data_IF_575735050783
#
_entry.id   IF_575735050783
#
_cell.length_a   1.000
_cell.length_b   1.000
_cell.length_c   1.000
_cell.angle_alpha   90.00
_cell.angle_beta   90.00
_cell.angle_gamma   90.00
#
_symmetry.space_group_name_H-M   'P 1'
#
loop_
_entity.id
_entity.type
_entity.pdbx_description
1 polymer ?
#
# COMPACT_ATOMS: atom_id res chain seq x y z
N UNK A 1 -21.87 44.81 38.22
CA UNK A 1 -20.87 44.33 38.26
C UNK A 1 -20.87 43.01 38.88
N UNK A 2 -21.15 42.12 37.37
CA UNK A 2 -21.44 40.97 37.92
C UNK A 2 -19.76 40.60 37.67
N UNK A 3 -19.36 39.41 38.05
CA UNK A 3 -17.92 38.09 38.47
C UNK A 3 -18.26 37.54 37.22
N UNK A 4 -16.99 37.60 36.35
CA UNK A 4 -16.27 36.67 35.76
C UNK A 4 -17.27 35.45 35.44
N UNK A 5 -17.12 35.20 33.76
CA UNK A 5 -17.29 34.13 33.14
C UNK A 5 -16.30 33.48 32.60
N UNK A 6 -15.64 32.55 33.22
CA UNK A 6 -14.41 31.73 33.44
C UNK A 6 -14.73 31.02 31.93
N UNK A 7 -14.16 31.60 30.70
CA UNK A 7 -14.46 31.23 29.77
C UNK A 7 -13.07 29.95 29.84
N UNK A 8 -14.01 28.37 29.82
CA UNK A 8 -12.89 27.52 29.40
C UNK A 8 -12.43 27.31 28.18
N UNK A 9 -11.07 27.41 28.23
CA UNK A 9 -10.27 27.13 26.67
C UNK A 9 -10.40 26.11 26.37
N UNK A 10 -10.79 25.86 24.36
CA UNK A 10 -11.09 25.09 24.21
C UNK A 10 -9.94 23.85 24.03
N UNK A 11 -10.16 22.28 24.34
CA UNK A 11 -9.29 21.51 24.14
C UNK A 11 -8.28 21.21 22.85
N UNK A 12 -7.11 21.49 23.49
CA UNK A 12 -5.95 21.84 22.25
C UNK A 12 -6.61 20.57 21.13
N UNK A 13 -6.68 21.34 20.09
CA UNK A 13 -6.34 20.77 18.84
C UNK A 13 -4.96 20.20 18.08
N UNK A 14 -4.98 18.86 19.05
CA UNK A 14 -3.66 18.39 18.79
C UNK A 14 -3.23 18.11 17.38
N UNK A 15 -2.71 18.67 16.21
CA UNK A 15 -2.49 18.40 15.37
C UNK A 15 -2.40 16.66 14.56
N UNK A 16 -3.63 16.21 14.27
CA UNK A 16 -3.31 14.98 13.59
C UNK A 16 -2.13 14.60 12.93
N UNK A 17 -1.35 13.09 13.85
CA UNK A 17 -0.09 12.98 13.28
C UNK A 17 0.07 12.89 11.87
N UNK A 18 1.01 13.46 11.12
CA UNK A 18 1.55 13.64 9.93
C UNK A 18 0.96 11.81 9.29
N UNK A 19 0.59 11.85 8.22
CA UNK A 19 0.46 10.59 7.54
C UNK A 19 1.51 10.25 6.85
N UNK A 20 1.93 9.08 7.13
CA UNK A 20 3.27 8.34 6.96
C UNK A 20 2.70 7.94 5.42
N UNK A 21 3.81 7.73 4.21
CA UNK A 21 3.50 7.76 3.19
C UNK A 21 4.61 6.40 2.18
N UNK A 22 4.97 6.08 3.53
CA UNK A 22 6.03 5.02 3.06
C UNK A 22 5.89 3.36 2.21
N UNK A 23 5.68 2.45 1.69
CA UNK A 23 5.28 1.38 0.88
C UNK A 23 6.53 1.07 1.20
N UNK A 24 6.55 -0.60 1.89
CA UNK A 24 7.21 -1.66 2.32
C UNK A 24 6.99 -2.72 1.31
N UNK A 25 8.51 -2.97 0.67
CA UNK A 25 8.13 -5.07 -0.16
C UNK A 25 8.67 -5.75 0.60
N UNK A 26 7.76 -6.58 1.20
CA UNK A 26 7.99 -7.80 2.25
C UNK A 26 8.61 -8.69 1.11
N UNK A 27 9.22 -9.05 0.40
CA UNK A 27 9.76 -9.94 -0.47
C UNK A 27 10.65 -9.20 -2.01
N UNK A 28 11.64 -8.46 -1.39
CA UNK A 28 12.68 -7.60 -2.54
C UNK A 28 13.20 -8.15 -3.29
N UNK A 29 13.72 -9.58 -3.00
CA UNK A 29 14.21 -10.61 -3.72
C UNK A 29 13.17 -11.38 -5.07
N UNK A 30 12.27 -11.13 -5.06
CA UNK A 30 11.43 -11.78 -5.63
C UNK A 30 10.68 -10.10 -6.48
N UNK A 31 10.33 -9.18 -5.80
CA UNK A 31 9.82 -8.04 -6.63
C UNK A 31 10.64 -6.96 -6.63
N UNK A 32 10.13 -6.10 -7.54
CA UNK A 32 11.08 -4.20 -7.67
C UNK A 32 9.74 -3.42 -7.78
N UNK A 33 10.08 -2.09 -7.47
CA UNK A 33 9.33 -1.51 -7.47
C UNK A 33 10.30 -0.36 -8.74
N UNK A 34 9.37 -0.02 -9.57
CA UNK A 34 9.88 0.60 -10.57
C UNK A 34 9.09 1.99 -10.72
N UNK A 35 9.41 2.71 -11.91
CA UNK A 35 9.33 4.28 -12.27
C UNK A 35 9.09 4.03 -13.69
N UNK A 36 7.55 4.07 -14.25
CA UNK A 36 7.21 3.65 -15.73
C UNK A 36 7.81 4.89 -16.16
N UNK A 37 8.73 4.98 -17.36
CA UNK A 37 9.36 5.84 -18.43
C UNK A 37 8.44 5.13 -19.76
N UNK A 38 8.85 6.65 -20.37
CA UNK A 38 7.72 6.95 -21.70
C UNK A 38 6.27 6.86 -21.70
N UNK A 39 5.72 6.77 -22.95
CA UNK A 39 4.59 6.73 -23.60
C UNK A 39 4.11 6.00 -23.98
N UNK A 40 4.60 4.45 -23.94
CA UNK A 40 4.29 2.91 -24.43
C UNK A 40 3.39 2.72 -23.24
N UNK A 41 2.14 1.68 -24.04
CA UNK A 41 0.75 1.33 -23.58
C UNK A 41 1.20 0.30 -22.38
N UNK A 42 1.37 0.33 -21.35
CA UNK A 42 2.08 -0.92 -20.48
C UNK A 42 0.27 -0.79 -19.10
N UNK A 43 0.32 -2.25 -19.24
CA UNK A 43 -0.94 -2.18 -18.53
C UNK A 43 -0.88 -3.33 -17.30
N UNK A 44 -1.79 -3.08 -16.15
CA UNK A 44 -0.90 -3.62 -14.29
C UNK A 44 -1.87 -5.65 -14.76
N UNK A 45 -1.35 -6.16 -14.90
CA UNK A 45 -1.61 -7.78 -14.72
C UNK A 45 -2.55 -7.93 -13.78
N UNK A 46 -3.04 -7.20 -13.42
CA UNK A 46 -4.84 -7.37 -12.60
C UNK A 46 -5.49 -6.68 -12.73
N UNK A 47 -6.65 -7.36 -12.54
CA UNK A 47 -7.95 -6.54 -12.61
C UNK A 47 -8.80 -6.66 -11.01
N UNK A 48 -9.46 -6.10 -11.05
CA UNK A 48 -10.66 -6.23 -9.44
C UNK A 48 -11.68 -6.97 -9.73
N UNK A 49 -12.21 -7.77 -9.06
CA UNK A 49 -13.49 -8.36 -9.12
C UNK A 49 -14.42 -7.06 -9.71
N UNK A 50 -15.51 -7.55 -10.64
CA UNK A 50 -16.10 -6.82 -11.33
C UNK A 50 -15.55 -5.52 -12.77
N UNK A 51 -14.56 -5.67 -12.58
CA UNK A 51 -13.68 -5.08 -13.47
C UNK A 51 -13.24 -5.46 -14.95
N UNK A 52 -13.57 -4.78 -16.41
CA UNK A 52 -13.63 -5.71 -17.19
C UNK A 52 -12.28 -5.09 -18.23
N UNK A 53 -11.40 -4.10 -17.32
CA UNK A 53 -10.40 -3.27 -17.74
C UNK A 53 -9.20 -3.73 -17.16
N UNK A 54 -8.09 -3.78 -17.82
CA UNK A 54 -6.74 -3.63 -16.96
C UNK A 54 -5.95 -2.14 -16.43
N UNK A 55 -5.68 -1.82 -15.97
CA UNK A 55 -5.62 -0.42 -15.33
C UNK A 55 -4.12 -0.29 -16.14
N UNK A 56 -4.21 0.75 -16.52
CA UNK A 56 -3.13 1.30 -18.12
C UNK A 56 -2.17 2.18 -16.88
N UNK A 57 -0.72 1.83 -16.69
CA UNK A 57 0.07 2.64 -16.10
C UNK A 57 0.59 3.61 -16.79
N UNK A 58 0.75 4.51 -16.08
CA UNK A 58 1.25 6.10 -16.98
C UNK A 58 2.50 6.42 -16.37
N UNK A 59 2.95 7.45 -17.41
CA UNK A 59 4.61 8.03 -17.43
C UNK A 59 4.75 8.72 -15.96
N UNK A 60 5.67 8.24 -15.16
CA UNK A 60 5.84 8.90 -13.94
C UNK A 60 5.45 7.85 -12.64
N UNK A 61 4.59 7.03 -12.99
CA UNK A 61 3.98 6.22 -12.18
C UNK A 61 4.57 4.98 -11.61
N UNK A 62 4.91 5.00 -10.00
CA UNK A 62 5.42 3.67 -9.44
C UNK A 62 4.59 2.25 -9.81
N UNK A 63 5.38 1.66 -10.08
CA UNK A 63 4.52 0.12 -9.96
C UNK A 63 5.70 -0.88 -9.63
N UNK A 64 5.07 -1.67 -9.10
CA UNK A 64 5.86 -3.45 -8.85
C UNK A 64 5.51 -4.57 -9.91
N UNK A 65 7.25 -4.91 -10.15
CA UNK A 65 7.42 -6.01 -11.38
C UNK A 65 7.91 -7.21 -10.55
N UNK A 66 7.54 -8.41 -11.32
CA UNK A 66 8.40 -9.83 -11.15
C UNK A 66 8.15 -10.31 -12.46
N UNK A 67 9.56 -10.07 -13.40
CA UNK A 67 9.75 -10.75 -14.78
C UNK A 67 8.79 -9.70 -15.43
N UNK A 68 7.81 -10.47 -15.90
CA UNK A 68 6.99 -9.48 -16.95
C UNK A 68 5.71 -9.32 -16.31
N UNK A 69 5.49 -10.00 -15.00
CA UNK A 69 4.12 -9.02 -14.13
C UNK A 69 4.62 -7.70 -13.56
N UNK A 70 3.29 -7.08 -14.32
CA UNK A 70 3.38 -5.60 -13.76
C UNK A 70 2.74 -5.02 -12.55
N UNK A 71 2.23 -4.26 -11.57
CA UNK A 71 0.98 -4.13 -10.80
C UNK A 71 1.12 -2.19 -10.07
N UNK A 72 -0.10 -1.95 -10.81
CA UNK A 72 0.18 -0.64 -9.75
C UNK A 72 -0.08 -0.70 -8.68
N UNK A 73 0.41 0.39 -7.75
CA UNK A 73 0.69 0.22 -6.09
C UNK A 73 -0.63 -0.29 -5.92
N UNK A 74 -2.10 0.02 -6.01
CA UNK A 74 -3.15 -0.50 -5.37
C UNK A 74 -3.36 -1.84 -5.91
N UNK A 75 -3.05 -2.37 -6.55
CA UNK A 75 -3.13 -3.89 -6.60
C UNK A 75 -2.06 -4.68 -6.17
N UNK A 76 -0.82 -3.81 -5.87
CA UNK A 76 -0.32 -4.50 -4.96
C UNK A 76 -0.28 -4.33 -3.56
N UNK A 77 -0.90 -3.55 -3.07
CA UNK A 77 -1.41 -3.19 -1.43
C UNK A 77 -2.54 -4.29 -1.69
N UNK A 78 -3.47 -4.50 -2.37
CA UNK A 78 -4.38 -5.20 -2.04
C UNK A 78 -4.16 -7.04 -1.96
N UNK A 79 -2.97 -6.94 -3.19
CA UNK A 79 -2.71 -8.73 -2.76
C UNK A 79 -1.53 -8.67 -1.90
N UNK A 80 -1.35 -7.84 -1.30
CA UNK A 80 -0.31 -8.10 0.20
C UNK A 80 0.98 -8.25 -0.47
N UNK A 81 1.27 -7.55 -1.07
CA UNK A 81 2.60 -7.30 -2.12
C UNK A 81 3.94 -6.02 -1.45
N UNK A 82 2.84 -5.32 -1.23
CA UNK A 82 3.20 -4.09 -1.01
C UNK A 82 2.64 -3.77 0.75
N UNK A 83 2.73 -3.43 1.93
CA UNK A 83 2.54 -2.79 3.24
C UNK A 83 2.82 -1.53 3.55
N UNK A 84 2.05 -0.88 3.87
CA UNK A 84 2.36 0.36 5.01
C UNK A 84 2.97 0.17 6.33
N UNK A 85 2.79 -0.90 6.79
CA UNK A 85 3.37 -1.32 7.89
C UNK A 85 4.99 -1.42 8.12
N UNK A 86 6.20 -0.49 8.63
CA UNK A 86 7.19 -0.11 8.68
C UNK A 86 7.80 -1.37 9.22
N UNK A 87 6.93 -1.89 10.56
CA UNK A 87 7.40 -3.06 11.50
C UNK A 87 7.34 -4.21 10.64
N UNK A 88 6.77 -4.35 9.38
CA UNK A 88 6.57 -5.72 8.62
C UNK A 88 7.26 -6.89 8.58
N UNK A 89 8.76 -6.43 9.06
CA UNK A 89 9.73 -7.58 8.96
C UNK A 89 9.95 -8.05 10.52
N UNK A 90 9.33 -7.44 11.57
CA UNK A 90 9.21 -8.13 12.86
C UNK A 90 7.53 -8.75 12.83
N UNK A 91 7.01 -8.51 11.88
CA UNK A 91 5.54 -8.77 12.67
C UNK A 91 5.10 -9.73 11.36
N UNK A 92 5.81 -10.51 10.40
CA UNK A 92 5.79 -11.32 9.26
C UNK A 92 4.84 -12.38 10.03
N UNK A 93 3.65 -12.36 9.16
CA UNK A 93 2.69 -13.29 9.37
C UNK A 93 3.43 -14.82 9.14
N UNK A 94 3.33 -15.38 10.46
CA UNK A 94 4.00 -16.50 10.61
C UNK A 94 3.12 -17.66 9.41
N UNK A 95 3.46 -18.07 8.14
CA UNK A 95 2.25 -18.54 7.27
C UNK A 95 2.38 -20.34 8.04
N UNK A 96 1.06 -19.97 8.87
CA UNK A 96 0.62 -21.91 9.35
C UNK A 96 1.18 -22.81 8.26
N UNK A 97 1.92 -23.42 8.62
CA UNK A 97 1.54 -24.80 7.22
C UNK A 97 0.89 -25.78 7.62
N UNK A 98 0.13 -25.65 6.41
CA UNK A 98 -1.25 -26.37 6.39
C UNK A 98 -0.78 -27.98 6.22
N UNK A 99 -1.67 -28.48 7.33
CA UNK A 99 -0.59 -29.86 7.38
C UNK A 99 -1.10 -30.56 6.43
N UNK A 100 -0.51 -31.22 5.52
CA UNK A 100 -0.85 -31.80 3.88
C UNK A 100 -1.25 -33.39 4.68
N UNK A 101 -2.57 -33.23 5.50
CA UNK A 101 -3.13 -34.77 5.46
C UNK A 101 -4.21 -35.36 4.14
N UNK A 102 -3.52 -36.22 3.87
CA UNK A 102 -4.04 -36.94 2.35
C UNK A 102 -3.50 -36.99 1.12
N UNK A 103 -2.87 -37.91 1.11
CA UNK A 103 -2.94 -38.67 0.11
C UNK A 103 -3.17 -40.61 1.00
#
# INVERSE_FOLDING_TARGET
MDPSTNSAGNPSEEPAPARDYRLYLPDPETWSARVKVGWEKEYCFAKLPGQDYLHLLLSGEIYIQRGDEKLCLWCAMRRNILTEDRLYWQNRPRVASIPVSGL
#
